data_IF_741949600829
#
_entry.id   IF_741949600829
#
_cell.length_a   1.000
_cell.length_b   1.000
_cell.length_c   1.000
_cell.angle_alpha   90.00
_cell.angle_beta   90.00
_cell.angle_gamma   90.00
#
_symmetry.space_group_name_H-M   'P 1'
#
loop_
_entity.id
_entity.type
_entity.pdbx_description
1 polymer ?
#
# COMPACT_ATOMS: atom_id res chain seq x y z
N UNK A 1 8.14 -63.85 -31.37
CA UNK A 1 6.94 -63.58 -31.00
C UNK A 1 6.87 -63.75 -29.35
N UNK A 2 6.26 -62.65 -28.68
CA UNK A 2 6.21 -62.51 -27.24
C UNK A 2 7.58 -61.28 -26.73
N UNK A 3 6.47 -59.75 -27.37
CA UNK A 3 5.58 -59.08 -25.93
C UNK A 3 6.96 -58.48 -24.63
N UNK A 4 7.49 -56.77 -25.51
CA UNK A 4 7.39 -55.91 -25.25
C UNK A 4 6.77 -55.23 -24.54
N UNK A 5 5.88 -55.02 -23.12
CA UNK A 5 4.83 -54.14 -22.60
C UNK A 5 5.31 -52.51 -22.17
N UNK A 6 4.89 -52.42 -22.63
CA UNK A 6 4.63 -50.73 -22.49
C UNK A 6 4.50 -50.63 -20.96
N UNK A 7 5.29 -49.57 -20.03
CA UNK A 7 4.66 -48.92 -18.86
C UNK A 7 4.42 -47.38 -18.32
N UNK A 8 3.28 -46.78 -18.85
CA UNK A 8 2.93 -45.52 -18.94
C UNK A 8 4.08 -45.05 -17.05
N UNK A 9 4.58 -43.81 -17.59
CA UNK A 9 5.17 -42.95 -16.68
C UNK A 9 3.68 -42.24 -16.49
N UNK A 10 3.37 -42.43 -14.85
CA UNK A 10 2.27 -41.49 -14.09
C UNK A 10 3.36 -40.65 -13.98
N UNK A 11 2.75 -39.22 -14.14
CA UNK A 11 3.16 -37.89 -13.86
C UNK A 11 3.42 -38.04 -12.15
N UNK A 12 4.31 -37.92 -11.54
CA UNK A 12 4.58 -37.12 -10.32
C UNK A 12 4.75 -36.05 -10.08
N UNK A 13 3.99 -35.19 -9.79
CA UNK A 13 3.74 -33.78 -9.01
C UNK A 13 4.69 -33.97 -7.95
N UNK A 14 5.93 -33.70 -8.21
CA UNK A 14 6.71 -33.39 -6.74
C UNK A 14 5.61 -32.17 -6.21
N UNK A 15 6.00 -32.55 -4.71
CA UNK A 15 5.36 -31.47 -4.20
C UNK A 15 6.11 -30.24 -3.73
N UNK A 16 5.59 -29.41 -4.12
CA UNK A 16 6.41 -27.77 -4.25
C UNK A 16 7.05 -27.56 -3.09
N UNK A 17 8.00 -27.98 -2.69
CA UNK A 17 9.48 -27.93 -1.46
C UNK A 17 9.01 -26.30 -0.91
N UNK A 18 9.10 -26.23 0.05
CA UNK A 18 8.75 -24.86 1.02
C UNK A 18 10.18 -24.38 0.62
N UNK A 19 9.63 -23.06 -0.04
CA UNK A 19 10.54 -22.04 -0.39
C UNK A 19 11.27 -21.90 -1.75
N UNK A 20 10.81 -22.84 -3.04
CA UNK A 20 10.43 -23.00 -3.99
C UNK A 20 9.14 -22.02 -4.72
N UNK A 21 9.39 -21.17 -5.50
CA UNK A 21 8.37 -19.84 -6.13
C UNK A 21 8.44 -20.76 -7.70
N UNK A 22 7.05 -21.75 -7.86
CA UNK A 22 6.43 -21.79 -9.30
C UNK A 22 5.02 -21.66 -9.66
N UNK A 23 4.64 -22.02 -10.45
CA UNK A 23 3.71 -21.57 -11.09
C UNK A 23 2.77 -22.75 -10.94
N UNK A 24 1.49 -22.65 -10.33
CA UNK A 24 0.95 -23.95 -10.06
C UNK A 24 -0.12 -24.92 -11.34
N UNK A 25 0.41 -24.37 -12.84
CA UNK A 25 -0.11 -25.23 -13.65
C UNK A 25 0.72 -24.41 -14.69
N UNK A 26 0.37 -24.57 -16.11
CA UNK A 26 1.00 -23.98 -17.39
C UNK A 26 -0.19 -23.20 -17.69
N UNK A 27 0.12 -22.12 -18.88
CA UNK A 27 -0.48 -21.47 -19.37
C UNK A 27 -1.17 -22.24 -20.80
N UNK A 28 -2.41 -21.70 -20.99
CA UNK A 28 -3.07 -21.91 -22.37
C UNK A 28 -2.45 -20.60 -23.44
N UNK A 29 -1.97 -21.88 -24.37
CA UNK A 29 -0.88 -21.39 -25.28
C UNK A 29 -1.91 -20.97 -26.39
N UNK A 30 -1.76 -19.75 -27.44
CA UNK A 30 -2.35 -19.58 -28.48
C UNK A 30 -1.23 -19.57 -30.01
N UNK A 31 -1.57 -20.16 -30.36
CA UNK A 31 -0.33 -20.19 -31.64
C UNK A 31 -0.20 -19.00 -32.64
N UNK A 32 -1.66 -18.46 -32.75
CA UNK A 32 -2.60 -17.36 -33.83
C UNK A 32 -3.09 -16.81 -32.64
N UNK A 33 -2.63 -15.79 -32.34
CA UNK A 33 -3.41 -14.86 -31.18
C UNK A 33 -3.50 -14.13 -31.95
N UNK A 34 -4.80 -13.08 -32.25
CA UNK A 34 -5.08 -12.06 -32.52
C UNK A 34 -4.50 -10.78 -31.55
N UNK A 35 -3.61 -9.90 -32.42
CA UNK A 35 -2.85 -8.73 -32.10
C UNK A 35 -4.19 -7.56 -31.64
N UNK A 36 -4.34 -7.48 -30.53
CA UNK A 36 -4.77 -6.66 -29.89
C UNK A 36 -4.06 -5.74 -29.31
N UNK A 37 -4.55 -4.55 -29.85
CA UNK A 37 -3.73 -2.50 -29.92
C UNK A 37 -4.59 -1.73 -29.26
N UNK A 38 -5.47 -2.25 -28.52
CA UNK A 38 -6.38 -0.98 -27.09
C UNK A 38 -8.01 -1.29 -27.37
N UNK A 39 -8.66 -0.57 -26.46
CA UNK A 39 -9.73 -0.32 -26.32
C UNK A 39 -10.28 0.77 -26.95
N UNK A 40 -11.67 1.15 -27.44
CA UNK A 40 -11.92 2.39 -27.98
C UNK A 40 -12.19 2.96 -27.26
N UNK A 41 -11.79 4.37 -26.84
CA UNK A 41 -12.05 5.24 -26.28
C UNK A 41 -14.00 5.42 -26.00
N UNK A 42 -14.10 5.50 -26.92
CA UNK A 42 -15.65 5.95 -27.77
C UNK A 42 -16.31 4.91 -28.37
N UNK A 43 -17.42 4.84 -28.75
CA UNK A 43 -18.40 4.29 -29.80
C UNK A 43 -17.93 5.16 -31.12
N UNK A 44 -17.47 4.52 -32.23
CA UNK A 44 -17.07 5.36 -33.87
C UNK A 44 -17.75 4.39 -35.04
N UNK A 45 -18.44 5.69 -36.07
CA UNK A 45 -19.20 4.75 -37.33
C UNK A 45 -17.96 4.36 -38.19
N UNK A 46 -18.51 3.49 -39.25
CA UNK A 46 -17.70 3.14 -39.67
C UNK A 46 -16.79 4.47 -41.03
N UNK A 47 -15.52 4.32 -41.04
CA UNK A 47 -14.82 5.41 -41.34
C UNK A 47 -14.34 6.39 -40.41
N UNK A 48 -14.79 6.69 -39.86
CA UNK A 48 -14.44 7.97 -38.07
C UNK A 48 -13.36 7.38 -37.35
N UNK A 49 -12.61 8.49 -37.26
CA UNK A 49 -11.23 8.25 -36.38
C UNK A 49 -11.78 7.62 -34.45
N UNK A 50 -11.13 6.70 -33.89
CA UNK A 50 -11.55 6.81 -32.53
C UNK A 50 -10.30 7.01 -31.96
N UNK A 51 -10.10 7.24 -31.03
CA UNK A 51 -9.12 6.94 -29.72
C UNK A 51 -9.24 5.91 -29.29
N UNK A 52 -7.97 5.48 -29.43
CA UNK A 52 -7.97 3.86 -28.50
C UNK A 52 -6.97 3.95 -27.28
N UNK A 53 -7.38 3.47 -26.09
CA UNK A 53 -6.31 3.51 -24.79
C UNK A 53 -5.44 2.10 -25.80
N UNK A 54 -4.44 2.80 -25.27
CA UNK A 54 -3.09 1.28 -25.56
C UNK A 54 -2.27 0.85 -23.99
N UNK A 55 -2.54 2.00 -23.09
CA UNK A 55 -2.49 2.05 -21.76
C UNK A 55 -3.47 2.06 -20.85
N UNK A 56 -3.89 1.49 -19.66
CA UNK A 56 -4.58 1.80 -18.72
C UNK A 56 -4.81 1.16 -17.48
N UNK A 57 -5.05 1.60 -16.22
CA UNK A 57 -5.66 0.76 -14.92
C UNK A 57 -6.39 1.91 -14.32
N UNK A 58 -7.47 0.60 -14.09
CA UNK A 58 -8.76 1.07 -13.75
C UNK A 58 -9.13 -0.24 -12.29
N UNK A 59 -10.67 -0.18 -11.98
CA UNK A 59 -10.84 -1.08 -11.32
C UNK A 59 -12.29 -1.19 -11.26
N UNK A 60 -13.23 -2.22 -10.44
CA UNK A 60 -14.80 -2.69 -11.11
C UNK A 60 -15.83 -1.21 -10.67
N UNK A 61 -14.94 -0.55 -10.02
CA UNK A 61 -15.81 1.21 -9.35
C UNK A 61 -15.91 2.27 -10.79
N UNK A 62 -14.85 2.04 -11.91
CA UNK A 62 -15.13 2.49 -13.30
C UNK A 62 -16.46 1.85 -13.85
N UNK A 63 -17.42 2.41 -14.41
CA UNK A 63 -18.47 1.83 -15.51
C UNK A 63 -17.82 1.17 -16.66
N UNK A 64 -16.62 2.03 -17.31
CA UNK A 64 -15.72 1.05 -18.76
C UNK A 64 -15.21 -0.08 -18.11
N UNK A 65 -14.75 -0.49 -16.51
CA UNK A 65 -14.13 -1.31 -16.50
C UNK A 65 -15.22 -2.98 -16.73
N UNK A 66 -16.46 -2.69 -17.01
CA UNK A 66 -17.45 -4.19 -17.37
C UNK A 66 -17.21 -4.49 -19.04
N UNK A 67 -17.39 -3.23 -19.53
CA UNK A 67 -17.96 -3.09 -20.39
C UNK A 67 -16.31 -3.47 -21.77
N UNK A 68 -14.65 -3.35 -20.30
CA UNK A 68 -13.46 -3.74 -21.03
C UNK A 68 -13.64 -5.24 -21.00
N UNK A 69 -13.77 -5.96 -19.58
CA UNK A 69 -13.42 -7.10 -18.81
C UNK A 69 -14.55 -7.96 -19.67
N UNK A 70 -15.76 -7.60 -20.71
CA UNK A 70 -16.42 -8.37 -21.45
C UNK A 70 -16.50 -8.63 -22.96
N UNK A 71 -15.76 -6.96 -23.34
CA UNK A 71 -14.75 -7.48 -24.94
C UNK A 71 -13.38 -7.96 -24.71
N UNK A 72 -12.36 -7.99 -23.71
CA UNK A 72 -11.65 -8.85 -23.62
C UNK A 72 -11.90 -10.03 -23.40
N UNK A 73 -13.06 -10.89 -22.74
CA UNK A 73 -13.30 -12.09 -22.34
C UNK A 73 -13.99 -12.52 -24.37
N UNK A 74 -14.38 -11.55 -25.22
CA UNK A 74 -14.70 -12.21 -26.41
C UNK A 74 -13.81 -12.19 -27.56
N UNK A 75 -12.79 -11.28 -27.32
CA UNK A 75 -11.27 -11.81 -28.08
C UNK A 75 -10.61 -12.70 -27.33
N UNK A 76 -10.49 -13.07 -26.44
CA UNK A 76 -9.93 -14.20 -26.26
C UNK A 76 -11.02 -15.29 -26.29
N UNK A 77 -11.76 -15.42 -26.14
CA UNK A 77 -12.55 -16.43 -26.75
C UNK A 77 -12.89 -16.65 -28.29
N UNK A 78 -12.75 -15.75 -28.89
CA UNK A 78 -12.34 -15.76 -30.30
C UNK A 78 -10.91 -16.41 -30.59
N UNK A 79 -10.20 -16.11 -29.72
CA UNK A 79 -8.93 -16.82 -30.18
C UNK A 79 -8.61 -18.39 -29.52
N UNK A 80 -9.39 -18.56 -28.82
CA UNK A 80 -9.67 -20.36 -28.48
C UNK A 80 -10.46 -20.48 -29.39
N UNK A 81 -11.35 -20.58 -30.16
CA UNK A 81 -12.07 -20.98 -31.02
C UNK A 81 -11.25 -21.09 -32.23
N UNK A 82 -10.15 -20.02 -32.48
CA UNK A 82 -9.33 -19.90 -33.87
C UNK A 82 -8.13 -20.95 -33.76
N UNK A 83 -7.58 -21.47 -32.70
CA UNK A 83 -6.62 -22.20 -32.04
C UNK A 83 -7.43 -23.52 -31.79
N UNK A 84 -9.23 -23.96 -31.69
CA UNK A 84 -9.39 -25.16 -31.59
C UNK A 84 -9.50 -25.47 -29.79
N UNK A 85 -9.20 -24.90 -29.12
CA UNK A 85 -8.40 -24.63 -27.60
C UNK A 85 -10.13 -24.75 -26.78
N UNK A 86 -10.15 -25.63 -25.44
CA UNK A 86 -11.37 -25.31 -24.46
C UNK A 86 -10.53 -24.19 -24.03
N UNK A 87 -11.31 -23.11 -23.24
CA UNK A 87 -10.84 -22.15 -21.93
C UNK A 87 -11.87 -22.33 -21.24
N UNK A 88 -11.62 -22.15 -19.94
CA UNK A 88 -13.15 -21.94 -18.56
C UNK A 88 -13.28 -20.77 -18.54
N UNK A 89 -14.41 -21.07 -18.37
CA UNK A 89 -15.01 -19.17 -18.05
C UNK A 89 -13.72 -18.36 -17.69
N UNK A 90 -14.22 -16.98 -17.42
CA UNK A 90 -12.78 -15.98 -16.99
C UNK A 90 -13.69 -15.22 -15.73
N UNK A 91 -15.01 -14.87 -16.14
CA UNK A 91 -15.84 -14.72 -15.09
C UNK A 91 -15.72 -15.50 -13.21
N UNK A 92 -14.90 -16.07 -13.24
CA UNK A 92 -14.36 -17.15 -11.88
C UNK A 92 -13.61 -16.55 -11.57
N UNK A 93 -12.40 -16.41 -12.49
CA UNK A 93 -11.35 -16.30 -12.12
C UNK A 93 -10.53 -15.24 -11.12
N UNK A 94 -9.92 -15.62 -10.13
CA UNK A 94 -9.28 -14.19 -9.17
C UNK A 94 -8.04 -13.90 -9.99
N UNK A 95 -7.30 -14.51 -11.01
CA UNK A 95 -6.00 -13.65 -11.55
C UNK A 95 -6.13 -14.21 -13.08
N UNK A 96 -6.71 -13.36 -13.76
CA UNK A 96 -5.71 -13.73 -15.19
C UNK A 96 -4.64 -12.62 -15.93
N UNK A 97 -3.68 -13.65 -16.18
CA UNK A 97 -3.13 -12.68 -16.97
C UNK A 97 -2.77 -13.19 -18.59
N UNK A 98 -2.58 -12.19 -19.61
CA UNK A 98 -2.63 -12.17 -20.82
C UNK A 98 -1.52 -11.85 -21.34
N UNK A 99 -0.06 -12.51 -21.76
CA UNK A 99 0.70 -11.73 -22.41
C UNK A 99 0.54 -12.25 -23.71
N UNK A 100 0.47 -11.27 -24.83
CA UNK A 100 1.14 -11.52 -26.12
C UNK A 100 2.48 -11.19 -26.52
N UNK A 101 3.15 -12.37 -26.78
CA UNK A 101 4.39 -11.95 -27.83
C UNK A 101 4.76 -11.61 -28.93
N UNK A 102 5.74 -10.94 -29.15
CA UNK A 102 6.31 -10.39 -30.28
C UNK A 102 6.31 -11.28 -31.71
N UNK A 103 6.43 -12.36 -31.43
CA UNK A 103 6.02 -13.39 -32.85
C UNK A 103 4.53 -13.76 -32.81
N UNK A 104 3.69 -13.11 -32.55
CA UNK A 104 2.09 -13.60 -32.55
C UNK A 104 1.44 -14.91 -31.89
N UNK A 105 1.97 -15.55 -30.93
CA UNK A 105 2.05 -16.35 -29.66
C UNK A 105 1.24 -15.43 -28.74
N UNK A 106 0.35 -16.32 -27.46
CA UNK A 106 0.11 -15.63 -26.59
C UNK A 106 0.38 -16.74 -25.44
N UNK A 107 0.13 -16.40 -24.26
CA UNK A 107 -0.06 -16.85 -23.24
C UNK A 107 -1.42 -16.31 -22.50
N UNK A 108 -2.16 -17.43 -21.86
CA UNK A 108 -2.75 -17.12 -20.91
C UNK A 108 -3.22 -18.11 -19.93
N UNK A 109 -3.05 -17.38 -18.60
CA UNK A 109 -2.91 -17.57 -17.40
C UNK A 109 -3.67 -17.52 -16.54
N UNK A 110 -4.67 -18.75 -15.81
CA UNK A 110 -5.80 -18.43 -15.27
C UNK A 110 -5.75 -19.44 -13.64
N UNK A 111 -5.25 -18.26 -12.27
CA UNK A 111 -5.54 -18.70 -11.27
C UNK A 111 -3.94 -19.67 -10.78
N UNK A 112 -3.32 -20.30 -11.81
CA UNK A 112 -2.13 -20.83 -11.69
C UNK A 112 -0.95 -20.36 -12.31
N UNK A 113 -0.93 -18.83 -11.94
CA UNK A 113 0.42 -18.08 -11.94
C UNK A 113 1.02 -18.21 -10.42
N UNK A 114 2.39 -18.06 -9.97
CA UNK A 114 3.11 -17.39 -9.03
C UNK A 114 2.98 -16.02 -9.08
N UNK A 115 2.88 -15.75 -8.24
CA UNK A 115 2.44 -13.88 -7.44
C UNK A 115 3.08 -13.86 -6.48
N UNK A 116 4.36 -12.89 -6.68
CA UNK A 116 5.20 -12.08 -5.96
C UNK A 116 4.61 -10.45 -5.58
N UNK A 117 5.01 -9.91 -4.35
CA UNK A 117 4.62 -8.77 -4.07
C UNK A 117 6.11 -8.16 -3.34
N UNK A 118 6.15 -6.82 -3.88
CA UNK A 118 7.18 -6.29 -3.22
C UNK A 118 6.11 -5.96 -2.16
N UNK A 119 6.96 -5.34 -0.85
CA UNK A 119 6.42 -4.74 0.47
C UNK A 119 7.13 -3.93 1.57
N UNK A 120 6.65 -2.93 2.02
CA UNK A 120 7.39 -2.44 2.97
C UNK A 120 6.83 -2.69 4.45
N UNK A 121 7.92 -3.82 5.49
CA UNK A 121 7.68 -3.67 6.51
C UNK A 121 7.78 -3.03 7.85
N UNK A 122 7.11 -3.55 8.96
CA UNK A 122 7.10 -2.82 9.91
C UNK A 122 8.31 -3.15 11.01
N UNK A 123 8.72 -4.52 10.81
CA UNK A 123 9.94 -5.18 11.40
C UNK A 123 10.70 -5.87 10.11
N UNK A 124 12.15 -6.16 11.32
CA UNK A 124 12.55 -6.86 10.35
C UNK A 124 11.70 -8.94 10.03
N UNK A 125 12.12 -9.01 8.53
CA UNK A 125 11.84 -9.96 8.45
C UNK A 125 13.01 -11.27 7.84
N UNK A 126 13.07 -12.29 8.49
CA UNK A 126 13.77 -13.02 7.93
C UNK A 126 13.15 -14.12 6.95
N UNK A 127 14.12 -14.24 6.05
CA UNK A 127 14.08 -15.53 4.74
C UNK A 127 13.61 -16.56 5.53
N UNK A 128 12.33 -16.92 4.59
CA UNK A 128 11.10 -18.46 5.22
C UNK A 128 10.67 -18.14 5.98
N UNK A 129 10.35 -17.05 6.48
CA UNK A 129 9.25 -16.93 7.72
C UNK A 129 7.80 -16.27 7.44
N UNK A 130 6.70 -16.71 8.21
CA UNK A 130 5.45 -16.02 7.56
C UNK A 130 5.39 -14.41 8.20
N UNK A 131 4.66 -14.15 6.90
CA UNK A 131 4.40 -12.49 6.96
C UNK A 131 2.85 -12.64 7.17
N UNK A 132 2.50 -11.65 7.82
CA UNK A 132 0.75 -11.44 8.32
C UNK A 132 0.47 -9.81 7.53
N UNK A 133 -0.74 -9.59 7.18
CA UNK A 133 -1.14 -8.35 7.01
C UNK A 133 -0.70 -7.09 7.78
N UNK A 134 -0.47 -7.54 9.23
CA UNK A 134 -0.38 -6.86 10.17
C UNK A 134 1.39 -6.07 10.37
N UNK A 135 1.60 -7.06 9.69
CA UNK A 135 3.40 -6.44 9.43
C UNK A 135 4.00 -5.91 8.17
N UNK A 136 3.07 -5.49 6.92
CA UNK A 136 2.89 -4.83 5.96
C UNK A 136 2.61 -3.05 6.37
N UNK A 137 3.60 -2.49 5.90
CA UNK A 137 3.29 -0.95 6.26
C UNK A 137 2.90 -0.27 4.48
N UNK A 138 3.41 -0.67 3.31
CA UNK A 138 2.95 -0.53 2.50
C UNK A 138 3.22 -2.00 1.39
N UNK A 139 2.72 -1.86 0.64
CA UNK A 139 2.93 -2.78 -0.94
C UNK A 139 3.41 -1.83 -2.07
N UNK A 140 4.03 -2.43 -3.02
CA UNK A 140 4.85 -0.98 -4.22
C UNK A 140 4.56 -1.77 -5.10
N UNK A 141 4.86 -2.97 -5.47
CA UNK A 141 4.78 -3.67 -6.83
C UNK A 141 4.07 -5.40 -6.59
N UNK A 142 3.50 -5.65 -7.86
CA UNK A 142 2.99 -6.78 -7.62
C UNK A 142 3.66 -7.52 -9.23
N UNK A 143 4.02 -8.79 -9.08
CA UNK A 143 5.00 -9.33 -10.34
C UNK A 143 4.47 -10.74 -10.56
N UNK A 144 4.99 -11.49 -11.58
CA UNK A 144 4.72 -13.15 -11.87
C UNK A 144 6.30 -13.51 -12.33
N UNK A 145 6.79 -13.96 -11.15
CA UNK A 145 7.87 -14.06 -10.94
C UNK A 145 8.42 -15.63 -11.86
N UNK A 146 7.83 -16.25 -12.11
CA UNK A 146 7.75 -17.33 -12.98
C UNK A 146 7.30 -17.14 -14.12
N UNK A 147 7.05 -15.71 -14.53
CA UNK A 147 6.65 -16.10 -15.87
C UNK A 147 7.76 -14.65 -16.64
N UNK A 148 8.10 -15.18 -18.11
CA UNK A 148 8.78 -14.30 -18.50
C UNK A 148 7.95 -13.64 -19.22
N UNK A 149 8.00 -11.96 -19.17
CA UNK A 149 7.81 -10.92 -19.61
C UNK A 149 8.63 -10.28 -20.51
N UNK A 150 9.11 -9.84 -22.04
CA UNK A 150 10.10 -9.13 -22.49
C UNK A 150 9.53 -8.07 -22.75
N UNK A 151 10.79 -6.81 -23.05
CA UNK A 151 9.96 -5.49 -23.73
C UNK A 151 9.27 -5.24 -24.40
N UNK A 152 9.07 -6.16 -25.76
CA UNK A 152 8.56 -6.58 -26.95
C UNK A 152 7.31 -6.84 -26.47
N UNK A 153 7.04 -7.29 -25.65
CA UNK A 153 5.47 -7.99 -25.39
C UNK A 153 4.67 -7.21 -24.68
N UNK A 154 3.30 -7.75 -25.02
CA UNK A 154 2.22 -6.77 -24.52
C UNK A 154 1.42 -7.72 -23.43
N UNK A 155 0.72 -6.78 -22.54
CA UNK A 155 0.43 -7.36 -21.21
C UNK A 155 -1.11 -6.64 -20.90
N UNK A 156 -1.99 -7.99 -20.18
CA UNK A 156 -3.22 -7.32 -19.56
C UNK A 156 -3.42 -8.45 -18.86
N UNK A 157 -3.52 -7.54 -17.21
CA UNK A 157 -3.50 -8.69 -16.05
C UNK A 157 -4.90 -7.85 -15.50
N UNK A 158 -6.03 -9.17 -15.35
CA UNK A 158 -7.55 -8.89 -14.39
C UNK A 158 -7.03 -9.46 -13.16
N UNK A 159 -7.41 -8.80 -11.94
CA UNK A 159 -7.17 -9.49 -10.56
C UNK A 159 -8.30 -9.63 -10.00
N UNK A 160 -8.62 -10.02 -8.81
CA UNK A 160 -9.68 -10.02 -7.59
C UNK A 160 -9.18 -9.43 -6.22
N UNK A 161 -9.32 -8.77 -5.52
CA UNK A 161 -9.38 -8.85 -4.31
C UNK A 161 -10.84 -8.41 -3.49
N UNK A 162 -11.29 -9.38 -2.35
CA UNK A 162 -12.24 -9.56 -2.08
C UNK A 162 -13.34 -9.52 -3.29
N UNK A 163 -14.28 -8.41 -3.27
CA UNK A 163 -15.56 -8.40 -4.11
C UNK A 163 -15.26 -7.30 -5.24
N UNK A 164 -13.90 -6.99 -5.03
CA UNK A 164 -13.65 -5.94 -5.87
C UNK A 164 -13.12 -6.61 -7.35
N UNK A 165 -12.70 -5.72 -8.32
CA UNK A 165 -11.20 -6.44 -9.46
C UNK A 165 -10.79 -5.25 -10.36
N UNK A 166 -9.33 -5.30 -10.42
CA UNK A 166 -8.38 -4.23 -11.39
C UNK A 166 -8.29 -5.22 -12.48
N UNK A 167 -8.34 -3.75 -13.66
CA UNK A 167 -7.80 -4.30 -14.78
C UNK A 167 -6.41 -3.31 -14.83
N UNK A 168 -5.61 -3.71 -15.31
CA UNK A 168 -4.32 -3.38 -16.12
C UNK A 168 -3.78 -3.30 -17.43
N UNK A 169 -3.30 -2.97 -18.28
CA UNK A 169 -2.86 -3.48 -19.79
C UNK A 169 -2.34 -2.18 -20.07
N UNK A 170 -1.34 -2.56 -20.59
CA UNK A 170 -0.06 -1.66 -21.49
C UNK A 170 0.17 -3.11 -22.92
N UNK A 171 -0.67 -2.59 -24.13
CA UNK A 171 -0.31 -2.96 -25.25
C UNK A 171 0.92 -3.00 -26.14
N UNK A 172 1.76 -1.68 -25.42
CA UNK A 172 3.27 -1.52 -25.86
C UNK A 172 3.10 -1.06 -27.41
N UNK A 173 2.65 -0.05 -27.28
CA UNK A 173 2.10 1.02 -28.60
C UNK A 173 3.67 1.64 -29.42
N UNK A 174 4.44 1.56 -28.64
CA UNK A 174 5.83 2.08 -28.74
C UNK A 174 7.12 0.91 -28.68
N UNK A 175 6.69 -0.05 -28.68
CA UNK A 175 7.60 -1.22 -28.66
C UNK A 175 8.65 -1.44 -27.68
N UNK A 176 8.35 -0.62 -26.06
CA UNK A 176 9.19 -0.97 -25.08
C UNK A 176 8.61 -1.01 -24.04
N UNK A 177 7.96 -1.93 -23.50
CA UNK A 177 6.81 -2.10 -22.21
C UNK A 177 7.92 -2.07 -20.88
N UNK A 178 7.60 -0.86 -20.06
CA UNK A 178 7.88 -0.38 -19.19
C UNK A 178 7.10 -1.61 -17.61
N UNK A 179 8.13 -2.78 -17.67
CA UNK A 179 7.65 -3.96 -16.79
C UNK A 179 7.96 -3.55 -15.29
N UNK A 180 9.14 -2.63 -15.12
CA UNK A 180 8.58 -2.08 -13.36
C UNK A 180 7.20 -0.43 -13.13
N UNK A 181 7.29 0.02 -14.48
CA UNK A 181 6.20 0.61 -14.06
C UNK A 181 4.75 -0.44 -13.98
N UNK A 182 4.58 -0.97 -14.83
CA UNK A 182 3.35 -1.82 -15.00
C UNK A 182 3.10 -2.56 -13.63
N UNK A 183 4.55 -3.52 -12.61
CA UNK A 183 4.25 -3.88 -12.17
C UNK A 183 4.08 -3.26 -10.59
N UNK A 184 4.50 -1.79 -10.80
CA UNK A 184 4.26 -1.09 -9.93
C UNK A 184 2.85 -0.17 -9.81
N UNK A 185 1.83 -0.55 -10.91
CA UNK A 185 0.94 -0.11 -10.76
C UNK A 185 -0.38 -1.40 -10.77
N UNK A 186 0.00 -2.31 -11.08
CA UNK A 186 -0.21 -3.48 -10.28
C UNK A 186 -0.23 -3.58 -8.92
N UNK A 187 0.74 -3.64 -8.09
CA UNK A 187 0.66 -3.10 -6.30
C UNK A 187 -0.22 -2.19 -6.02
N UNK A 188 -0.27 -0.80 -7.34
CA UNK A 188 -1.03 0.14 -6.76
C UNK A 188 -2.90 -0.08 -6.43
N UNK A 189 -3.31 -0.71 -7.67
CA UNK A 189 -4.36 -1.49 -7.73
C UNK A 189 -4.96 -2.46 -6.43
N UNK A 190 -3.81 -3.45 -6.32
CA UNK A 190 -4.13 -4.04 -5.03
C UNK A 190 -4.04 -3.16 -3.61
N UNK A 191 -3.65 -2.19 -3.39
CA UNK A 191 -3.47 -1.88 -2.47
C UNK A 191 -4.60 -0.60 -2.64
N UNK A 192 -5.29 -0.17 -3.03
CA UNK A 192 -6.77 0.30 -3.95
C UNK A 192 -7.47 -0.65 -3.60
N UNK A 193 -7.81 -2.12 -4.21
CA UNK A 193 -8.93 -2.67 -3.97
C UNK A 193 -8.94 -3.16 -2.75
N UNK A 194 -7.86 -3.65 -2.20
CA UNK A 194 -7.58 -3.81 -0.46
C UNK A 194 -8.25 -3.13 0.68
N UNK A 195 -7.41 -2.08 0.43
CA UNK A 195 -7.51 -0.91 1.42
C UNK A 195 -8.17 0.31 1.40
N UNK A 196 -9.45 0.01 0.27
CA UNK A 196 -10.52 0.83 0.17
C UNK A 196 -11.31 1.64 1.03
N UNK A 197 -11.17 1.15 2.30
CA UNK A 197 -11.98 1.72 2.92
C UNK A 197 -11.49 2.20 4.22
N UNK A 198 -10.42 2.41 3.65
CA UNK A 198 -9.12 4.20 4.60
C UNK A 198 -9.04 4.78 3.97
N UNK A 199 -8.73 4.55 2.07
CA UNK A 199 -9.06 5.27 0.82
C UNK A 199 -10.38 6.76 1.19
N UNK A 200 -11.52 5.86 1.35
CA UNK A 200 -12.63 6.10 1.42
C UNK A 200 -12.97 6.78 2.92
N UNK A 201 -12.23 6.28 4.05
CA UNK A 201 -12.26 7.53 5.03
C UNK A 201 -11.43 8.47 5.71
N UNK A 202 -10.38 8.26 4.49
CA UNK A 202 -9.45 9.66 4.22
C UNK A 202 -9.71 10.85 3.61
N UNK A 203 -10.51 10.53 2.27
CA UNK A 203 -11.23 10.61 1.60
C UNK A 203 -12.56 11.82 2.32
N UNK A 204 -13.18 11.19 2.73
CA UNK A 204 -14.70 11.33 3.53
C UNK A 204 -14.38 12.75 4.38
N UNK A 205 -14.12 14.22 4.35
CA UNK A 205 -13.49 15.11 5.15
C UNK A 205 -14.58 15.03 6.48
N UNK A 206 -15.93 14.45 6.49
CA UNK A 206 -15.94 14.61 8.47
C UNK A 206 -15.46 13.57 9.13
N UNK A 207 -15.63 12.77 8.57
CA UNK A 207 -14.87 11.31 9.21
C UNK A 207 -13.22 11.53 9.23
N UNK A 208 -12.72 11.77 8.63
CA UNK A 208 -11.26 12.26 8.71
C UNK A 208 -11.17 13.63 9.84
N UNK A 209 -11.64 14.43 9.58
CA UNK A 209 -11.72 15.91 10.43
C UNK A 209 -12.15 15.38 12.17
N UNK A 210 -13.18 14.58 12.17
CA UNK A 210 -13.88 13.75 13.62
C UNK A 210 -12.15 12.61 13.99
N UNK A 211 -11.72 11.83 13.16
CA UNK A 211 -10.57 10.97 13.33
C UNK A 211 -8.97 11.99 13.93
N UNK A 212 -8.96 12.86 12.98
CA UNK A 212 -7.99 13.67 13.54
C UNK A 212 -7.81 14.83 14.80
N UNK A 213 -9.19 15.31 14.53
CA UNK A 213 -9.83 16.53 16.31
C UNK A 213 -9.64 14.73 17.70
N UNK A 214 -9.93 13.60 17.27
CA UNK A 214 -9.44 12.83 18.46
C UNK A 214 -7.88 11.77 18.41
N UNK A 215 -6.94 12.83 17.60
CA UNK A 215 -5.58 12.60 17.57
C UNK A 215 -5.27 11.16 16.56
N UNK A 216 -6.40 10.64 16.11
CA UNK A 216 -6.02 9.15 15.12
C UNK A 216 -6.16 9.37 13.78
N UNK A 217 -4.77 8.71 13.63
CA UNK A 217 -4.71 8.58 11.52
C UNK A 217 -4.44 7.31 11.47
N UNK A 218 -4.68 6.79 10.44
CA UNK A 218 -4.39 5.28 9.84
C UNK A 218 -2.71 5.39 9.71
N UNK A 219 -1.55 5.18 11.24
CA UNK A 219 -0.69 5.57 11.20
C UNK A 219 -0.30 3.97 10.33
N UNK A 220 0.74 3.37 9.80
CA UNK A 220 1.48 2.53 9.64
C UNK A 220 1.03 1.28 10.39
N UNK A 221 1.86 1.83 11.45
CA UNK A 221 1.95 0.81 12.90
C UNK A 221 0.64 0.15 13.21
N UNK A 222 -0.35 0.94 13.32
CA UNK A 222 -1.72 0.24 13.99
C UNK A 222 -2.73 -0.20 12.38
N UNK A 223 -2.80 0.17 11.01
CA UNK A 223 -3.50 0.73 10.08
C UNK A 223 -4.24 -0.89 9.89
N UNK A 224 -3.33 -1.62 9.30
CA UNK A 224 -4.28 -3.40 9.64
C UNK A 224 -4.26 -4.13 10.20
N UNK A 225 -4.46 -3.55 11.83
CA UNK A 225 -4.09 -4.20 13.23
C UNK A 225 -5.42 -3.56 14.23
N UNK A 226 -4.91 -2.66 14.65
CA UNK A 226 -5.87 -1.93 15.91
C UNK A 226 -6.56 -0.88 15.12
N UNK A 227 -6.15 -0.14 13.88
CA UNK A 227 -7.14 0.96 13.57
C UNK A 227 -8.34 0.96 13.20
N UNK A 228 -9.23 -0.41 12.37
CA UNK A 228 -10.59 -0.62 12.01
C UNK A 228 -11.10 0.03 13.01
N UNK A 229 -11.33 -0.68 14.05
CA UNK A 229 -12.05 -0.41 15.53
C UNK A 229 -12.23 0.96 15.71
N UNK A 230 -11.41 1.34 15.89
CA UNK A 230 -11.45 3.07 15.68
C UNK A 230 -11.62 3.85 15.00
N UNK A 231 -11.90 3.43 13.75
CA UNK A 231 -12.66 4.00 12.22
C UNK A 231 -13.81 3.53 12.49
N UNK A 232 -14.44 2.41 13.19
CA UNK A 232 -15.45 1.92 13.09
C UNK A 232 -16.47 2.54 13.82
N UNK A 233 -15.74 2.74 15.55
CA UNK A 233 -16.23 3.87 16.24
C UNK A 233 -17.01 5.40 16.03
N UNK A 234 -15.64 5.69 15.61
CA UNK A 234 -15.58 7.07 15.00
C UNK A 234 -16.87 7.39 13.71
N UNK A 235 -17.17 6.35 12.94
CA UNK A 235 -17.90 6.37 11.76
C UNK A 235 -19.19 5.87 12.74
N UNK A 236 -19.48 5.42 13.70
CA UNK A 236 -20.61 4.86 14.14
C UNK A 236 -21.08 6.80 15.23
N UNK A 237 -20.24 7.58 15.45
CA UNK A 237 -19.98 8.39 16.72
C UNK A 237 -20.02 7.65 18.36
N UNK A 238 -19.49 6.13 18.12
CA UNK A 238 -19.84 6.10 19.41
C UNK A 238 -18.37 6.58 20.08
N UNK A 239 -18.17 6.18 21.50
CA UNK A 239 -17.49 6.59 22.40
C UNK A 239 -15.97 6.18 22.05
N UNK A 240 -14.75 6.35 21.72
CA UNK A 240 -13.56 5.69 21.21
C UNK A 240 -12.81 5.24 22.20
N UNK A 241 -13.62 4.97 24.14
CA UNK A 241 -12.96 4.41 24.81
C UNK A 241 -12.22 3.31 25.15
N UNK A 242 -13.21 2.53 24.77
CA UNK A 242 -12.86 1.08 24.42
C UNK A 242 -11.88 0.59 23.12
N UNK A 243 -12.19 1.09 21.94
CA UNK A 243 -10.90 0.95 20.82
C UNK A 243 -9.86 1.58 21.48
N UNK A 244 -9.36 3.10 21.84
CA UNK A 244 -8.52 3.23 22.58
C UNK A 244 -7.64 2.43 23.85
N UNK A 245 -8.36 1.85 24.59
CA UNK A 245 -7.88 1.19 25.47
C UNK A 245 -7.21 -0.47 25.17
N UNK A 246 -7.88 -0.86 24.02
CA UNK A 246 -7.44 -2.01 23.14
C UNK A 246 -5.93 -1.68 22.65
N UNK A 247 -6.39 -0.44 22.40
CA UNK A 247 -5.01 -0.07 21.49
C UNK A 247 -3.52 0.05 21.77
N UNK A 248 -3.88 0.95 23.33
CA UNK A 248 -3.05 1.48 24.15
C UNK A 248 -2.35 -0.14 24.75
N UNK A 249 -3.02 -1.35 25.29
CA UNK A 249 -2.79 -2.35 25.48
C UNK A 249 -2.15 -3.07 24.60
N UNK A 250 -2.04 -2.86 23.24
CA UNK A 250 -1.28 -3.50 22.09
C UNK A 250 -0.15 -3.35 22.08
N UNK A 251 0.54 -1.87 22.73
CA UNK A 251 1.61 -1.24 22.86
C UNK A 251 2.53 -1.77 23.80
N UNK A 252 3.25 -3.17 24.09
CA UNK A 252 4.14 -3.94 24.64
C UNK A 252 4.94 -3.12 24.57
N UNK A 253 5.98 -3.97 25.76
CA UNK A 253 7.81 -3.47 25.40
C UNK A 253 8.49 -3.93 24.85
N UNK A 254 7.73 -5.10 24.01
CA UNK A 254 8.38 -5.78 22.72
C UNK A 254 8.25 -4.92 21.33
N UNK A 255 7.18 -4.55 20.90
CA UNK A 255 6.35 -3.46 20.12
C UNK A 255 6.98 -2.01 20.41
N UNK A 256 7.00 -1.32 21.32
CA UNK A 256 7.67 -0.40 21.42
C UNK A 256 9.13 -0.46 21.17
N UNK A 257 10.06 -1.54 21.62
CA UNK A 257 11.60 -1.98 21.00
C UNK A 257 11.48 -1.82 19.25
N UNK A 258 10.56 -2.67 18.46
CA UNK A 258 10.66 -2.80 17.15
C UNK A 258 10.50 -1.11 16.90
N UNK A 259 9.57 -0.62 17.05
CA UNK A 259 9.66 0.60 16.47
C UNK A 259 10.86 1.38 16.80
N UNK A 260 11.36 1.18 18.24
CA UNK A 260 12.83 1.92 18.10
C UNK A 260 13.56 1.51 17.84
N UNK A 261 14.20 0.20 17.13
CA UNK A 261 15.26 -0.24 16.74
C UNK A 261 14.26 -0.05 14.95
N UNK A 262 13.62 0.32 14.64
CA UNK A 262 12.92 0.63 13.50
C UNK A 262 13.85 2.25 13.11
N UNK A 263 13.37 3.20 13.97
CA UNK A 263 13.72 4.41 14.32
C UNK A 263 15.30 4.72 14.39
N UNK A 264 16.09 3.96 15.22
CA UNK A 264 18.25 3.72 14.86
C UNK A 264 18.54 3.01 13.91
N UNK A 265 17.82 2.79 12.94
CA UNK A 265 18.01 2.29 11.79
C UNK A 265 18.53 3.72 10.46
N UNK A 266 17.61 4.87 11.24
CA UNK A 266 17.86 5.61 10.19
C UNK A 266 19.35 6.60 10.91
N UNK A 267 20.02 6.99 10.27
CA UNK A 267 20.69 8.25 11.04
C UNK A 267 20.57 9.73 11.94
N UNK A 268 19.44 10.28 11.04
CA UNK A 268 18.65 11.51 11.73
C UNK A 268 17.80 11.35 13.11
N UNK A 269 17.44 10.15 13.25
CA UNK A 269 16.96 9.77 14.54
C UNK A 269 18.19 9.14 15.66
N UNK A 270 19.02 8.03 14.93
CA UNK A 270 19.91 7.74 15.91
C UNK A 270 20.72 8.65 16.57
N UNK A 271 20.76 9.97 15.46
CA UNK A 271 21.72 10.95 16.59
C UNK A 271 21.07 11.16 17.97
N UNK A 272 19.60 11.71 18.13
CA UNK A 272 18.73 11.79 19.38
C UNK A 272 18.38 10.55 20.10
N UNK A 273 19.31 9.25 19.83
CA UNK A 273 18.75 7.95 20.45
C UNK A 273 18.66 7.94 21.67
N UNK A 274 19.15 8.67 23.31
CA UNK A 274 19.48 9.11 24.49
C UNK A 274 17.79 9.78 24.60
N UNK A 275 17.32 10.59 24.03
CA UNK A 275 15.85 11.20 23.79
C UNK A 275 15.27 10.55 23.88
N UNK A 276 15.23 9.76 22.28
CA UNK A 276 13.76 8.81 22.22
C UNK A 276 13.99 7.81 23.13
N UNK A 277 14.99 7.26 23.50
CA UNK A 277 15.05 6.06 24.94
C UNK A 277 14.23 6.29 26.07
N UNK A 278 14.93 7.71 26.43
CA UNK A 278 14.36 7.98 27.74
C UNK A 278 12.35 8.10 27.35
N UNK A 279 12.23 8.83 26.08
CA UNK A 279 10.44 8.52 26.06
C UNK A 279 10.23 7.55 26.17
N UNK A 280 10.89 6.24 25.46
CA UNK A 280 9.95 4.97 25.23
C UNK A 280 9.72 4.14 26.57
N UNK A 281 11.10 4.58 27.87
CA UNK A 281 11.36 4.17 29.14
C UNK A 281 10.04 4.76 30.14
N UNK A 282 9.54 6.11 29.60
CA UNK A 282 8.58 7.21 29.93
C UNK A 282 7.46 6.64 29.87
N UNK A 283 7.11 6.37 28.83
CA UNK A 283 5.91 5.81 28.39
C UNK A 283 6.00 4.26 29.11
N UNK A 284 7.25 3.86 29.27
CA UNK A 284 6.70 1.94 29.62
C UNK A 284 6.58 2.13 31.29
N UNK A 285 6.84 3.49 31.63
CA UNK A 285 6.51 3.43 33.46
C UNK A 285 5.15 4.18 33.27
N UNK A 286 4.20 4.51 32.44
CA UNK A 286 3.03 5.38 32.20
C UNK A 286 3.33 6.79 32.88
N UNK A 287 4.09 7.35 32.28
CA UNK A 287 4.89 9.05 32.26
C UNK A 287 4.58 9.63 31.12
N UNK A 288 3.00 9.77 30.74
CA UNK A 288 2.39 10.60 29.47
C UNK A 288 3.13 11.89 29.40
N UNK A 289 3.30 12.20 30.57
CA UNK A 289 3.94 14.12 30.46
C UNK A 289 5.52 14.34 29.57
N UNK A 290 5.94 13.47 30.25
CA UNK A 290 7.87 13.12 29.79
C UNK A 290 7.42 12.58 28.29
N UNK A 291 6.97 11.31 28.15
CA UNK A 291 6.96 10.84 26.65
C UNK A 291 6.43 12.14 25.75
N UNK A 292 5.26 12.53 26.04
CA UNK A 292 4.80 13.89 25.03
C UNK A 292 5.74 15.05 24.69
N UNK A 293 5.70 15.73 26.31
CA UNK A 293 7.03 16.55 25.79
C UNK A 293 8.29 15.71 25.28
N UNK A 294 8.85 15.06 25.26
CA UNK A 294 10.21 14.44 23.96
C UNK A 294 9.86 14.39 23.06
N UNK A 295 8.75 13.90 22.90
CA UNK A 295 8.39 13.45 21.18
C UNK A 295 7.88 14.02 20.33
N UNK A 296 7.14 15.44 21.19
CA UNK A 296 6.38 16.22 20.15
C UNK A 296 7.59 17.21 19.86
N UNK A 297 8.71 17.45 20.52
CA UNK A 297 9.66 18.37 20.56
C UNK A 297 10.97 18.02 19.47
N UNK A 298 11.02 16.83 19.42
CA UNK A 298 12.10 16.08 19.09
C UNK A 298 11.18 15.68 17.08
N UNK A 299 10.12 15.40 16.91
CA UNK A 299 9.04 15.70 15.56
C UNK A 299 9.95 16.65 14.56
N UNK A 300 9.97 17.88 15.19
CA UNK A 300 10.53 19.10 13.80
C UNK A 300 12.04 18.85 13.95
N UNK A 301 12.84 18.48 15.08
CA UNK A 301 14.24 17.87 15.06
C UNK A 301 14.48 17.36 13.93
N UNK A 302 13.76 16.10 14.56
CA UNK A 302 14.09 14.99 13.02
C UNK A 302 13.64 15.42 11.84
N UNK A 303 12.97 16.32 11.39
CA UNK A 303 12.42 16.60 10.00
C UNK A 303 13.27 17.67 9.48
N UNK A 304 13.95 18.65 10.14
CA UNK A 304 14.83 19.68 10.21
C UNK A 304 16.10 18.82 9.68
N UNK A 305 16.26 17.62 10.63
CA UNK A 305 18.23 17.51 10.53
C UNK A 305 17.57 16.56 9.07
N UNK A 306 16.57 15.78 8.96
CA UNK A 306 16.72 15.17 7.40
C UNK A 306 16.57 16.09 6.36
N UNK A 307 16.35 17.13 6.79
CA UNK A 307 16.08 18.12 5.78
C UNK A 307 17.57 18.83 5.30
N UNK A 308 18.35 18.99 6.59
CA UNK A 308 19.62 19.31 6.16
C UNK A 308 20.92 18.50 5.64
N UNK A 309 20.44 17.26 5.87
CA UNK A 309 21.38 16.02 5.15
C UNK A 309 21.00 16.52 3.83
N UNK A 310 19.94 16.86 3.37
CA UNK A 310 19.58 17.11 1.82
C UNK A 310 19.95 17.87 1.23
N UNK A 311 19.60 19.21 2.24
CA UNK A 311 20.15 20.76 1.23
C UNK A 311 20.55 21.45 2.16
N UNK A 312 21.37 20.94 3.26
CA UNK A 312 22.39 21.92 3.97
C UNK A 312 22.25 22.39 4.76
N UNK A 313 21.10 23.03 4.89
CA UNK A 313 20.43 24.08 5.43
C UNK A 313 19.35 24.02 6.79
N UNK A 314 19.22 24.22 7.56
CA UNK A 314 17.20 24.20 7.70
C UNK A 314 16.19 25.06 7.56
N UNK A 315 15.01 24.56 7.70
CA UNK A 315 14.29 25.14 7.26
C UNK A 315 12.60 25.23 8.13
N UNK A 316 11.97 26.08 8.02
CA UNK A 316 10.63 26.58 9.10
C UNK A 316 9.84 25.50 8.76
N UNK A 317 9.12 25.25 9.97
CA UNK A 317 8.15 23.64 10.01
C UNK A 317 7.18 23.75 8.42
N UNK A 318 6.16 24.99 8.07
CA UNK A 318 5.65 24.26 6.67
C UNK A 318 6.47 23.62 5.49
N UNK A 319 7.80 23.95 5.56
CA UNK A 319 8.90 23.70 4.58
C UNK A 319 9.21 22.32 4.86
N UNK A 320 9.54 22.18 5.78
CA UNK A 320 9.76 21.17 7.03
C UNK A 320 9.08 19.33 6.59
N UNK A 321 7.67 19.99 6.81
CA UNK A 321 6.41 19.21 6.29
C UNK A 321 6.28 18.67 4.94
N UNK A 322 5.94 20.01 4.07
CA UNK A 322 6.14 19.59 2.45
C UNK A 322 7.51 18.57 2.08
N UNK A 323 8.49 18.68 2.88
CA UNK A 323 9.86 18.22 2.62
C UNK A 323 9.64 16.79 2.72
N UNK A 324 8.80 16.29 4.38
CA UNK A 324 8.26 15.02 4.44
C UNK A 324 7.37 14.46 3.78
N UNK A 325 6.42 15.27 3.30
CA UNK A 325 5.55 14.89 2.08
C UNK A 325 6.26 13.82 0.84
N UNK A 326 6.92 15.29 0.17
CA UNK A 326 7.32 14.82 -1.16
C UNK A 326 8.34 13.51 -0.85
N UNK A 327 9.18 13.42 0.28
CA UNK A 327 9.86 12.22 0.36
C UNK A 327 9.12 10.82 0.64
N UNK A 328 8.12 11.11 0.78
CA UNK A 328 7.12 9.74 1.44
C UNK A 328 6.43 9.51 -0.26
N UNK A 329 5.93 10.19 -1.17
CA UNK A 329 5.53 10.14 -2.51
C UNK A 329 6.39 9.75 -3.45
N UNK A 330 7.85 9.93 -3.34
CA UNK A 330 9.19 9.83 -3.70
C UNK A 330 9.39 8.13 -3.74
N UNK A 331 9.38 7.79 -2.17
CA UNK A 331 9.59 6.48 -1.96
C UNK A 331 8.10 5.21 -2.45
N UNK A 332 7.25 5.72 -2.10
CA UNK A 332 6.23 5.24 -2.63
C UNK A 332 6.28 4.77 -3.91
N UNK A 333 6.71 5.47 -4.69
CA UNK A 333 6.54 5.69 -5.99
C UNK A 333 5.08 5.80 -6.84
N UNK A 334 4.36 6.12 -6.13
CA UNK A 334 2.82 6.43 -6.53
C UNK A 334 2.07 6.81 -5.41
N UNK A 335 0.84 8.15 -5.74
CA UNK A 335 0.15 8.99 -4.57
C UNK A 335 -0.32 8.01 -3.75
N UNK A 336 -0.84 6.64 -4.50
CA UNK A 336 -1.81 6.17 -3.72
C UNK A 336 -1.12 5.13 -2.79
N UNK A 337 0.34 5.48 -1.86
CA UNK A 337 0.68 4.43 -1.16
C UNK A 337 -0.21 4.50 0.64
N UNK A 338 -0.19 3.43 1.24
CA UNK A 338 -0.90 3.17 2.77
C UNK A 338 -0.30 4.01 3.63
N UNK A 339 0.67 4.57 3.28
CA UNK A 339 1.46 5.86 3.80
C UNK A 339 0.45 6.93 4.03
N UNK A 340 -0.16 7.45 2.70
CA UNK A 340 -1.31 8.35 3.26
C UNK A 340 -0.51 9.66 3.06
N UNK A 341 0.49 9.94 2.39
CA UNK A 341 1.05 11.47 2.65
C UNK A 341 0.51 12.39 2.79
N UNK A 342 -0.61 13.09 1.51
CA UNK A 342 -1.53 13.84 1.40
C UNK A 342 -2.10 14.26 3.43
N UNK A 343 -2.84 12.70 3.23
CA UNK A 343 -3.87 12.53 4.58
C UNK A 343 -2.85 12.89 6.05
N UNK A 344 -1.61 12.17 5.69
CA UNK A 344 -1.24 12.44 7.04
C UNK A 344 -0.32 14.38 7.15
N UNK A 345 0.07 15.09 6.12
CA UNK A 345 0.35 16.03 6.33
C UNK A 345 -0.78 17.21 6.89
N UNK A 346 -2.36 16.94 6.08
CA UNK A 346 -3.56 17.55 6.94
C UNK A 346 -4.07 16.96 8.55
N UNK A 347 -3.19 15.92 8.85
CA UNK A 347 -3.26 15.26 10.21
C UNK A 347 -1.99 16.16 11.11
N UNK A 348 -0.94 16.49 10.61
CA UNK A 348 0.34 17.23 11.17
C UNK A 348 -0.87 19.02 11.19
N UNK A 349 -0.96 19.39 10.00
CA UNK A 349 -1.27 20.62 10.53
C UNK A 349 -2.68 20.80 11.21
N UNK A 350 -3.74 19.72 11.01
CA UNK A 350 -4.92 20.21 11.84
C UNK A 350 -4.54 19.98 13.45
N UNK A 351 -3.87 19.02 13.33
CA UNK A 351 -3.45 18.55 14.65
C UNK A 351 -2.55 18.37 15.64
N UNK A 352 -1.38 18.29 15.12
CA UNK A 352 0.17 17.87 15.37
C UNK A 352 0.66 19.48 15.65
N UNK A 353 0.66 20.27 15.01
CA UNK A 353 0.79 21.52 14.37
C UNK A 353 0.04 22.44 14.91
N UNK A 354 -1.18 22.29 15.01
CA UNK A 354 -2.58 23.12 15.38
C UNK A 354 -2.31 24.34 15.56
N UNK A 355 -2.51 25.41 15.39
CA UNK A 355 -2.60 26.76 15.98
C UNK A 355 -3.62 26.82 17.10
N UNK A 356 -3.37 27.49 18.87
CA UNK A 356 -3.84 27.52 19.39
C UNK A 356 -3.96 28.97 19.74
N UNK A 357 -4.96 29.19 20.70
CA UNK A 357 -5.62 30.89 21.42
C UNK A 357 -5.00 30.76 22.72
N UNK A 358 -3.26 31.48 22.69
CA UNK A 358 -2.29 31.69 23.78
C UNK A 358 -3.30 32.23 25.04
N UNK A 359 -4.58 33.14 24.78
CA UNK A 359 -5.20 34.11 25.82
C UNK A 359 -6.31 32.92 26.24
N UNK A 360 -6.77 31.87 25.92
CA UNK A 360 -7.91 30.95 25.80
C UNK A 360 -7.32 29.81 26.90
N UNK A 361 -5.76 29.59 26.62
CA UNK A 361 -5.13 28.51 27.12
C UNK A 361 -6.08 27.30 26.60
N UNK A 362 -6.74 27.20 26.00
CA UNK A 362 -7.61 25.97 25.57
C UNK A 362 -6.47 24.90 24.37
N UNK A 363 -5.71 25.13 24.82
CA UNK A 363 -4.64 23.82 24.16
C UNK A 363 -4.39 22.47 24.87
N UNK A 364 -4.50 21.57 23.89
CA UNK A 364 -4.17 20.04 24.14
C UNK A 364 -3.07 19.75 24.36
N UNK A 365 -2.81 18.39 24.84
CA UNK A 365 -1.37 17.96 25.12
C UNK A 365 -0.89 16.64 23.77
N UNK A 366 -1.98 16.97 22.38
CA UNK A 366 -1.38 16.61 21.11
C UNK A 366 -1.25 17.58 20.92
N UNK A 367 -1.22 18.87 20.96
CA UNK A 367 -0.47 20.14 20.01
C UNK A 367 1.10 20.38 20.66
N UNK A 368 2.12 19.61 19.30
CA UNK A 368 3.66 20.62 19.82
C UNK A 368 3.60 21.98 20.52
N UNK A 369 2.65 22.71 19.42
CA UNK A 369 2.44 24.43 19.89
C UNK A 369 2.10 24.53 21.40
N UNK A 370 0.74 23.87 21.65
CA UNK A 370 0.14 24.18 22.91
C UNK A 370 1.56 23.59 23.98
N UNK A 371 1.55 22.57 23.70
CA UNK A 371 2.71 21.66 24.27
C UNK A 371 4.23 22.48 24.67
N UNK A 372 4.51 23.15 23.81
CA UNK A 372 5.78 23.82 23.63
C UNK A 372 5.79 25.65 24.57
N UNK A 373 4.44 25.66 24.63
CA UNK A 373 4.03 26.94 25.32
C UNK A 373 3.79 26.80 26.30
N UNK A 374 3.81 25.60 27.35
CA UNK A 374 3.31 25.02 28.33
C UNK A 374 1.50 25.87 28.51
N UNK A 375 1.10 25.38 27.09
CA UNK A 375 -0.36 25.95 27.39
C UNK A 375 -1.40 24.64 27.09
N UNK A 376 -0.86 23.60 27.01
CA UNK A 376 -2.03 22.47 27.01
C UNK A 376 -2.14 22.22 28.80
N UNK A 377 -3.53 21.53 28.52
CA UNK A 377 -4.26 21.84 29.41
C UNK A 377 -3.53 20.11 30.54
N UNK A 378 -3.30 20.39 31.82
CA UNK A 378 -3.00 19.05 32.61
C UNK A 378 -3.48 17.67 32.57
N UNK A 379 -4.46 17.61 32.45
CA UNK A 379 -5.64 16.88 32.47
C UNK A 379 -5.52 15.88 30.68
N UNK A 380 -5.16 16.76 29.61
CA UNK A 380 -4.97 15.99 28.33
C UNK A 380 -3.45 15.64 28.42
N UNK A 381 -2.86 15.14 29.38
CA UNK A 381 -1.55 14.32 29.21
C UNK A 381 -1.74 12.71 29.87
N UNK A 382 -2.64 12.69 28.56
CA UNK A 382 -2.86 10.93 28.73
C UNK A 382 -1.90 10.06 28.06
N UNK A 383 -2.11 8.71 28.38
CA UNK A 383 -1.35 7.68 27.61
C UNK A 383 -1.60 7.44 26.29
N UNK A 384 -2.98 7.42 26.26
CA UNK A 384 -3.39 7.37 24.79
C UNK A 384 -2.92 8.75 24.07
N UNK A 385 -3.08 9.96 24.38
CA UNK A 385 -2.40 11.30 23.78
C UNK A 385 -1.01 10.87 23.58
N UNK A 386 -0.16 10.17 24.83
CA UNK A 386 1.37 9.94 24.73
C UNK A 386 1.76 8.55 23.19
N UNK A 387 0.87 7.84 22.73
CA UNK A 387 1.02 6.95 21.98
C UNK A 387 0.81 7.90 20.82
N UNK A 388 -0.30 8.39 20.63
CA UNK A 388 -0.28 9.19 19.10
C UNK A 388 0.81 10.10 19.07
N UNK A 389 1.62 10.35 19.79
CA UNK A 389 2.76 11.27 19.65
C UNK A 389 3.63 10.05 19.08
N UNK A 390 3.53 9.26 20.10
CA UNK A 390 4.70 8.12 19.47
C UNK A 390 4.94 7.94 17.92
N UNK A 391 3.20 7.37 17.35
CA UNK A 391 2.64 6.99 17.05
C UNK A 391 3.23 8.03 14.84
N UNK A 392 3.04 9.36 15.51
CA UNK A 392 3.47 10.56 14.66
C UNK A 392 4.63 10.28 14.33
N UNK A 393 5.65 10.09 15.56
CA UNK A 393 7.14 10.17 15.33
C UNK A 393 7.47 8.95 14.41
N UNK A 394 6.52 7.56 14.60
CA UNK A 394 7.11 6.61 13.69
C UNK A 394 6.59 6.76 12.25
N UNK A 395 5.24 7.39 12.08
CA UNK A 395 5.13 7.51 10.64
C UNK A 395 5.95 8.23 9.90
N UNK A 396 6.72 9.18 10.77
CA UNK A 396 7.87 9.78 9.86
C UNK A 396 8.89 9.27 9.70
N UNK A 397 8.85 8.46 10.10
CA UNK A 397 10.11 7.02 10.35
C UNK A 397 10.26 6.54 9.13
N UNK A 398 9.15 6.41 8.51
CA UNK A 398 8.55 5.50 7.12
C UNK A 398 8.89 6.59 6.39
N UNK A 399 8.77 7.32 6.28
CA UNK A 399 8.91 8.87 5.74
C UNK A 399 10.11 9.09 4.98
N UNK A 400 10.88 9.40 5.89
CA UNK A 400 12.44 9.72 5.63
C UNK A 400 13.51 8.94 5.86
#
# INVERSE_FOLDING_TARGET
MSEELENKSQGHEDPILAGRIANSGEPIRFANAQRLDGFSAHSALPGQNVQVWCRLATTSADPMFHRMVESFSVAIGHDAAQNQIGIPPLDGAKVVLYVMKADGTAELWIDNMAISMTCVFKRDVAAMTFVFEHDLADVLDMRFPCIEIREADRVLCLFREGWRYALAFDFNPEGKLDLPAFYRTLGSLHRELRYRHIYDAMEDEVLFNRLAAAGWFPFAEILTSNFKELLEHCRAEFPLVDPEQKTLAAFNKERLENLFRRWMARPHFAAKEALFRSAIDAFNRGDAVATIKIVLTEIEGVMAEAYRTVHGQSAKTKELLRFVIAAAEQRAGQPNSLMLPAAFARYLDTYTFANFDPVAQSGTAGSRHAVGHGAAAANTYTMTRALQAILTLDQIAFFT
#
